data_IF_092282113253
#
_entry.id   IF_092282113253
#
_cell.length_a   1.000
_cell.length_b   1.000
_cell.length_c   1.000
_cell.angle_alpha   90.00
_cell.angle_beta   90.00
_cell.angle_gamma   90.00
#
_symmetry.space_group_name_H-M   'P 1'
#
loop_
_entity.id
_entity.type
_entity.pdbx_description
1 polymer ?
#
# COMPACT_ATOMS: atom_id res chain seq x y z
N UNK A 1 -20.36 -8.65 -7.40
CA UNK A 1 -20.49 -8.33 -6.39
C UNK A 1 -19.38 -6.96 -5.99
N UNK A 2 -19.37 -5.56 -5.85
CA UNK A 2 -18.61 -4.90 -5.71
C UNK A 2 -17.90 -4.72 -4.52
N UNK A 3 -17.76 -6.05 -3.65
CA UNK A 3 -17.56 -6.11 -1.95
C UNK A 3 -16.06 -6.85 -2.47
N UNK A 4 -15.81 -7.55 -3.34
CA UNK A 4 -15.00 -8.37 -3.65
C UNK A 4 -13.45 -7.09 -4.36
N UNK A 5 -13.71 -5.80 -4.64
CA UNK A 5 -13.12 -4.79 -5.15
C UNK A 5 -12.81 -3.68 -4.37
N UNK A 6 -13.34 -3.41 -3.54
CA UNK A 6 -13.22 -2.25 -2.32
C UNK A 6 -12.24 -2.79 -1.32
N UNK A 7 -11.19 -1.83 -1.48
CA UNK A 7 -10.46 -1.35 -0.03
C UNK A 7 -11.56 -1.43 0.90
N UNK A 8 -10.86 -1.86 2.46
CA UNK A 8 -11.53 -1.97 3.39
C UNK A 8 -10.28 -1.25 4.57
N UNK A 9 -11.28 -0.04 5.40
CA UNK A 9 -10.28 0.00 7.01
C UNK A 9 -11.17 -0.40 7.46
N UNK A 10 -10.06 -1.16 8.40
CA UNK A 10 -10.57 -2.74 9.68
C UNK A 10 -10.16 -2.20 10.38
N UNK A 11 -9.50 -1.04 11.35
CA UNK A 11 -9.06 -0.70 11.78
C UNK A 11 -8.01 1.09 12.25
N UNK A 12 -8.83 1.66 13.27
CA UNK A 12 -8.07 3.25 12.94
C UNK A 12 -7.76 3.56 14.50
N UNK A 13 -6.46 4.14 14.98
CA UNK A 13 -5.77 4.62 16.04
C UNK A 13 -5.42 6.02 16.11
N UNK A 14 -5.56 6.58 16.78
CA UNK A 14 -5.07 7.64 16.85
C UNK A 14 -3.66 7.87 17.74
N UNK A 15 -3.02 8.94 16.83
CA UNK A 15 -1.54 9.01 16.88
C UNK A 15 -1.20 9.93 18.10
N UNK A 16 -0.48 8.77 19.26
CA UNK A 16 -0.04 8.85 20.10
C UNK A 16 1.03 10.54 20.13
N UNK A 17 0.46 11.85 21.04
CA UNK A 17 0.59 13.24 21.92
C UNK A 17 0.20 14.10 20.04
N UNK A 18 -0.75 13.52 19.22
CA UNK A 18 -1.26 14.24 17.89
C UNK A 18 -3.42 14.30 17.78
N UNK A 19 -3.65 15.55 18.20
CA UNK A 19 -5.18 15.71 18.56
C UNK A 19 -6.02 15.15 17.85
N UNK A 20 -5.43 15.29 16.33
CA UNK A 20 -5.70 15.28 14.88
C UNK A 20 -5.56 14.38 14.13
N UNK A 21 -4.78 13.88 14.60
CA UNK A 21 -4.22 12.85 13.44
C UNK A 21 -4.35 11.45 13.67
N UNK A 22 -4.39 10.14 12.89
CA UNK A 22 -4.72 9.08 12.74
C UNK A 22 -4.66 8.25 11.92
N UNK A 23 -3.65 7.17 12.27
CA UNK A 23 -3.48 5.81 11.61
C UNK A 23 -4.44 5.00 11.23
N UNK A 24 -4.51 4.95 9.88
CA UNK A 24 -5.84 3.96 9.70
C UNK A 24 -5.42 3.01 8.45
N UNK A 25 -5.65 1.21 9.28
CA UNK A 25 -5.29 0.54 8.35
C UNK A 25 -6.32 0.08 7.52
N UNK A 26 -5.50 0.00 5.73
CA UNK A 26 -6.76 -0.28 4.97
C UNK A 26 -6.08 -1.87 4.30
N UNK A 27 -7.03 -2.65 3.95
CA UNK A 27 -6.52 -4.21 3.31
C UNK A 27 -7.30 -3.90 1.68
N UNK A 28 -6.23 -3.84 0.94
CA UNK A 28 -7.24 -4.19 -0.54
C UNK A 28 -6.58 -5.82 -1.14
N UNK A 29 -7.92 -6.21 -2.05
CA UNK A 29 -7.74 -7.42 -2.28
C UNK A 29 -6.57 -7.25 -3.61
N UNK A 30 -6.01 -8.84 -3.53
CA UNK A 30 -4.79 -8.93 -4.39
C UNK A 30 -4.99 -8.59 -6.09
N UNK A 31 -6.23 -9.15 -6.42
CA UNK A 31 -6.90 -9.03 -7.38
C UNK A 31 -7.05 -7.02 -8.13
N UNK A 32 -6.49 -6.81 -7.64
CA UNK A 32 -6.53 -5.00 -7.80
C UNK A 32 -5.33 -4.94 -8.35
N UNK A 33 -4.37 -5.85 -8.57
CA UNK A 33 -3.13 -5.19 -8.65
C UNK A 33 -2.39 -5.94 -9.79
N UNK A 34 -1.76 -5.77 -10.37
CA UNK A 34 -1.35 -6.11 -11.92
C UNK A 34 0.23 -6.85 -11.56
N UNK A 35 0.63 -7.97 -12.07
CA UNK A 35 1.70 -8.71 -11.52
C UNK A 35 3.01 -7.94 -11.92
N UNK A 36 4.06 -7.42 -11.36
CA UNK A 36 5.49 -7.24 -11.65
C UNK A 36 5.11 -5.67 -11.86
N UNK A 37 4.09 -4.97 -11.60
CA UNK A 37 3.86 -3.67 -11.71
C UNK A 37 3.59 -2.69 -10.35
N UNK A 38 5.28 -2.17 -9.96
CA UNK A 38 5.22 -1.08 -9.12
C UNK A 38 4.26 0.04 -9.38
N UNK A 39 4.20 -0.02 -10.83
CA UNK A 39 3.47 1.48 -11.05
C UNK A 39 2.11 1.24 -10.37
N UNK A 40 1.40 0.35 -10.86
CA UNK A 40 0.02 -0.25 -11.08
C UNK A 40 -0.53 -0.03 -9.43
N UNK A 41 0.33 -0.57 -8.77
CA UNK A 41 0.06 -0.57 -7.14
C UNK A 41 0.20 0.50 -6.34
N UNK A 42 1.09 1.55 -6.71
CA UNK A 42 1.26 2.95 -5.59
C UNK A 42 0.03 3.53 -6.89
N UNK A 43 -0.58 3.61 -7.96
CA UNK A 43 -1.62 4.47 -8.52
C UNK A 43 -2.80 4.23 -8.12
N UNK A 44 -3.10 2.53 -7.80
CA UNK A 44 -4.11 1.96 -7.24
C UNK A 44 -4.45 2.25 -5.66
N UNK A 45 -3.46 2.71 -4.52
CA UNK A 45 -3.35 2.83 -3.73
C UNK A 45 -3.28 4.63 -3.17
N UNK A 46 -2.61 5.30 -3.98
CA UNK A 46 -2.61 6.54 -3.56
C UNK A 46 -2.88 7.67 -4.77
N UNK A 47 -3.60 6.96 -5.66
CA UNK A 47 -3.83 7.82 -7.26
C UNK A 47 -5.22 8.67 -6.98
N UNK A 48 -6.57 8.26 -6.45
CA UNK A 48 -7.43 9.08 -6.02
C UNK A 48 -7.18 9.60 -3.85
N UNK A 49 -6.68 9.27 -3.51
CA UNK A 49 -6.65 9.54 -1.73
C UNK A 49 -6.51 10.34 -1.74
N UNK A 50 -5.49 11.07 -2.00
CA UNK A 50 -4.27 12.26 -1.92
C UNK A 50 -5.52 13.62 -1.61
N UNK A 51 -6.20 13.60 -3.01
CA UNK A 51 -7.03 14.30 -3.43
C UNK A 51 -7.99 15.20 -2.71
N UNK A 52 -8.82 13.92 -1.62
CA UNK A 52 -9.67 14.02 -1.01
C UNK A 52 -10.24 15.20 -0.34
N UNK A 53 -10.83 16.25 -0.61
CA UNK A 53 -11.06 17.16 0.08
C UNK A 53 -11.84 17.32 1.56
N UNK A 54 -12.08 16.05 1.73
CA UNK A 54 -12.18 15.77 3.09
C UNK A 54 -10.95 15.44 4.21
N UNK A 55 -10.36 15.11 3.49
CA UNK A 55 -8.52 15.39 4.67
C UNK A 55 -8.00 16.11 4.25
N UNK A 56 -7.79 16.58 5.29
CA UNK A 56 -6.81 18.14 5.52
C UNK A 56 -5.09 17.37 4.66
N UNK A 57 -4.35 16.78 5.53
CA UNK A 57 -3.68 16.01 4.68
C UNK A 57 -3.64 14.50 4.69
N UNK A 58 -2.63 13.60 3.69
CA UNK A 58 -2.59 12.28 3.96
C UNK A 58 -1.17 11.81 3.75
N UNK A 59 -0.57 10.64 4.37
CA UNK A 59 0.85 10.17 4.65
C UNK A 59 0.66 8.60 4.39
N UNK A 60 1.50 7.92 3.18
CA UNK A 60 1.70 6.75 3.37
C UNK A 60 2.29 6.23 4.42
N UNK A 61 2.46 5.59 5.44
CA UNK A 61 3.59 5.29 5.98
C UNK A 61 4.53 4.21 5.89
N UNK A 62 3.51 2.97 5.79
CA UNK A 62 3.67 1.58 5.57
C UNK A 62 2.71 0.62 4.66
N UNK A 63 3.68 -0.44 3.99
CA UNK A 63 3.03 -1.06 3.32
C UNK A 63 3.54 -2.84 3.69
N UNK A 64 2.46 -3.21 3.71
CA UNK A 64 2.62 -4.98 3.82
C UNK A 64 2.23 -5.83 2.48
N UNK A 65 3.44 -5.72 2.17
CA UNK A 65 3.27 -6.53 0.56
C UNK A 65 2.92 -8.24 0.82
N UNK A 66 2.34 -8.77 0.22
CA UNK A 66 2.03 -10.14 0.43
C UNK A 66 2.83 -11.33 -0.64
N UNK A 67 3.84 -12.10 0.05
CA UNK A 67 4.56 -13.20 -0.56
C UNK A 67 3.90 -14.02 -2.16
N UNK A 68 2.74 -13.70 -2.08
CA UNK A 68 2.37 -13.80 -3.45
C UNK A 68 2.22 -12.62 -4.52
N UNK A 69 2.23 -11.60 -3.88
CA UNK A 69 2.63 -10.66 -4.86
C UNK A 69 4.37 -10.43 -5.09
N UNK A 70 4.79 -10.28 -4.23
CA UNK A 70 6.36 -10.23 -4.13
C UNK A 70 6.85 -11.00 -5.39
N UNK A 71 6.69 -12.52 -4.93
CA UNK A 71 6.97 -13.37 -6.03
C UNK A 71 6.81 -12.96 -7.72
N UNK A 72 5.82 -12.33 -8.05
CA UNK A 72 5.67 -11.77 -9.47
C UNK A 72 6.85 -10.41 -9.99
N UNK A 73 7.71 -10.54 -9.05
CA UNK A 73 8.59 -9.43 -9.36
C UNK A 73 9.92 -10.11 -9.66
N UNK A 74 10.68 -9.54 -10.21
CA UNK A 74 12.32 -9.98 -10.14
C UNK A 74 13.28 -9.95 -8.83
N UNK A 75 12.75 -9.01 -8.37
CA UNK A 75 13.47 -7.89 -7.35
C UNK A 75 14.94 -7.46 -7.71
N UNK A 76 16.09 -7.15 -7.04
CA UNK A 76 17.01 -7.00 -7.58
C UNK A 76 18.24 -7.36 -8.35
N UNK A 77 19.00 -7.49 -9.69
CA UNK A 77 19.25 -8.18 -10.64
C UNK A 77 20.36 -8.83 -9.45
N UNK A 78 21.19 -8.32 -8.91
CA UNK A 78 21.83 -8.91 -8.05
C UNK A 78 22.17 -9.18 -6.54
N UNK A 79 21.83 -9.70 -5.41
CA UNK A 79 21.39 -9.32 -4.73
C UNK A 79 22.97 -8.73 -3.79
N UNK A 80 22.80 -8.49 -2.53
CA UNK A 80 24.31 -8.15 -1.74
C UNK A 80 25.43 -8.91 -1.61
N UNK A 81 25.02 -10.10 -1.83
CA UNK A 81 25.95 -11.14 -1.64
C UNK A 81 26.63 -11.85 -3.33
N UNK A 82 25.48 -11.64 -4.21
CA UNK A 82 26.58 -11.49 -5.53
C UNK A 82 27.36 -10.61 -5.82
N UNK A 83 26.77 -9.14 -5.55
CA UNK A 83 27.95 -7.93 -5.60
C UNK A 83 28.67 -8.10 -4.95
N UNK A 84 29.11 -8.59 -4.02
CA UNK A 84 30.39 -8.83 -2.75
C UNK A 84 31.38 -9.89 -3.17
N UNK A 85 30.75 -11.14 -4.12
CA UNK A 85 31.70 -11.76 -4.81
C UNK A 85 32.31 -11.58 -5.72
#
# INVERSE_FOLDING_TARGET
>A
SLDRYKGRCYHIEAVPGEEDQYIAYVAYPLDLFEEGSVTNMLTSIVGNVFGFKALRALRLEDLRIPPAYIKTFQGPPHGIQVERD
#
